data_IF_580556277606
#
_entry.id   IF_580556277606
#
_cell.length_a   1.000
_cell.length_b   1.000
_cell.length_c   1.000
_cell.angle_alpha   90.00
_cell.angle_beta   90.00
_cell.angle_gamma   90.00
#
_symmetry.space_group_name_H-M   'P 1'
#
loop_
_entity.id
_entity.type
_entity.pdbx_description
1 polymer ?
#
# COMPACT_ATOMS: atom_id res chain seq x y z
N UNK A 1 25.27 -8.04 16.78
CA UNK A 1 26.04 -6.68 16.00
C UNK A 1 25.01 -5.02 17.07
N UNK A 2 25.73 -4.85 17.66
CA UNK A 2 25.45 -3.81 18.48
C UNK A 2 23.91 -3.48 18.93
N UNK A 3 23.74 -4.21 19.65
CA UNK A 3 22.14 -4.13 20.71
C UNK A 3 22.22 -3.08 21.59
N UNK A 4 23.05 -1.74 22.07
CA UNK A 4 23.23 -0.77 22.90
C UNK A 4 22.18 0.41 22.82
N UNK A 5 21.75 0.50 21.56
CA UNK A 5 21.10 1.84 21.25
C UNK A 5 20.03 1.78 20.10
N UNK A 6 19.63 0.70 20.16
CA UNK A 6 18.15 0.42 19.74
C UNK A 6 16.59 1.07 20.07
N UNK A 7 15.85 2.31 19.47
CA UNK A 7 15.12 3.17 20.30
C UNK A 7 13.88 1.77 20.41
N UNK A 8 12.83 2.08 21.60
CA UNK A 8 12.12 0.72 21.87
C UNK A 8 10.73 0.67 20.70
N UNK A 9 10.37 1.83 19.91
CA UNK A 9 9.96 1.26 18.92
C UNK A 9 10.22 0.60 17.47
N UNK A 10 11.22 0.71 17.81
CA UNK A 10 12.42 -0.20 16.35
C UNK A 10 12.43 -1.24 17.07
N UNK A 11 12.74 -1.78 18.10
CA UNK A 11 12.54 -3.27 18.92
C UNK A 11 11.37 -3.54 18.91
N UNK A 12 10.03 -3.07 19.40
CA UNK A 12 8.43 -3.35 18.69
C UNK A 12 8.26 -3.48 17.48
N UNK A 13 8.54 -2.71 16.64
CA UNK A 13 8.78 -3.61 15.08
C UNK A 13 9.72 -4.66 14.92
N UNK A 14 10.84 -4.82 15.07
CA UNK A 14 11.35 -5.98 14.55
C UNK A 14 10.97 -7.27 15.42
N UNK A 15 10.59 -6.99 16.65
CA UNK A 15 9.29 -8.22 16.96
C UNK A 15 8.40 -8.81 16.45
N UNK A 16 7.87 -7.41 15.28
CA UNK A 16 6.83 -8.03 14.39
C UNK A 16 7.32 -9.76 13.22
N UNK A 17 8.35 -9.98 12.82
CA UNK A 17 8.85 -10.28 12.14
C UNK A 17 9.34 -11.32 12.23
N UNK A 18 8.96 -12.93 11.88
CA UNK A 18 9.46 -14.31 11.94
C UNK A 18 10.81 -14.07 11.69
N UNK A 19 11.26 -15.26 12.80
CA UNK A 19 12.84 -15.35 12.43
C UNK A 19 13.15 -16.24 11.30
N UNK A 20 14.25 -15.62 10.56
CA UNK A 20 14.58 -16.08 9.26
C UNK A 20 14.28 -17.52 8.49
N UNK A 21 14.65 -18.28 9.71
CA UNK A 21 14.41 -19.83 9.40
C UNK A 21 13.01 -19.70 9.22
N UNK A 22 12.13 -19.49 9.83
CA UNK A 22 10.63 -19.50 9.51
C UNK A 22 9.78 -18.62 8.67
N UNK A 23 10.43 -17.87 8.03
CA UNK A 23 10.04 -16.49 6.93
C UNK A 23 9.38 -17.38 5.85
N UNK A 24 10.17 -18.24 5.33
CA UNK A 24 9.21 -18.84 4.56
C UNK A 24 8.44 -19.60 4.52
N UNK A 25 8.09 -20.67 5.70
CA UNK A 25 7.70 -21.46 6.49
C UNK A 25 6.21 -21.06 7.17
N UNK A 26 6.17 -19.47 7.32
CA UNK A 26 5.37 -18.66 7.92
C UNK A 26 4.17 -18.75 7.33
N UNK A 27 3.88 -19.63 6.82
CA UNK A 27 2.31 -19.95 6.08
C UNK A 27 2.30 -19.57 4.44
N UNK A 28 1.86 -19.45 3.71
CA UNK A 28 0.88 -18.64 2.49
C UNK A 28 1.00 -17.46 2.66
N UNK A 29 0.35 -16.74 3.82
CA UNK A 29 -0.34 -15.11 4.13
C UNK A 29 1.03 -14.11 4.32
N UNK A 30 2.34 -15.07 4.86
CA UNK A 30 3.28 -13.52 4.87
C UNK A 30 3.19 -12.68 6.00
N UNK A 31 2.71 -13.39 7.38
CA UNK A 31 1.92 -12.42 8.32
C UNK A 31 2.86 -12.39 8.88
N UNK A 32 2.70 -11.03 9.70
CA UNK A 32 3.14 -10.61 10.98
C UNK A 32 3.22 -11.27 12.48
N UNK A 33 4.47 -11.14 13.38
CA UNK A 33 3.78 -11.85 14.93
C UNK A 33 2.48 -11.24 15.27
N UNK A 34 1.30 -11.86 15.38
CA UNK A 34 -0.44 -11.19 15.84
C UNK A 34 0.10 -10.43 16.96
N UNK A 35 0.49 -11.39 17.89
CA UNK A 35 1.14 -10.69 19.33
C UNK A 35 1.67 -8.93 19.36
N UNK A 36 2.63 -9.65 18.96
CA UNK A 36 3.74 -8.60 18.60
C UNK A 36 3.25 -7.47 17.84
N UNK A 37 2.30 -7.67 16.75
CA UNK A 37 1.92 -6.63 16.42
C UNK A 37 0.57 -5.99 16.90
N UNK A 38 -0.32 -6.80 17.52
CA UNK A 38 -0.85 -6.10 18.57
C UNK A 38 -0.33 -4.83 19.55
N UNK A 39 0.82 -5.77 20.02
CA UNK A 39 1.56 -4.77 20.68
C UNK A 39 1.70 -3.25 20.38
N UNK A 40 2.82 -3.53 18.93
CA UNK A 40 3.23 -2.31 18.28
C UNK A 40 2.12 -1.54 18.08
N UNK A 41 0.49 -1.91 17.60
CA UNK A 41 -0.16 -0.79 17.20
C UNK A 41 -0.86 -0.38 18.34
N UNK A 42 -0.56 -1.03 19.59
CA UNK A 42 -1.20 -0.25 20.98
C UNK A 42 -0.41 0.58 21.06
N UNK A 43 1.28 0.38 21.33
CA UNK A 43 1.90 1.39 21.05
C UNK A 43 1.81 2.44 20.51
N UNK A 44 1.78 2.38 19.09
CA UNK A 44 1.90 3.61 18.39
C UNK A 44 0.64 4.75 18.52
N UNK A 45 -1.00 4.08 18.53
CA UNK A 45 -1.90 4.35 18.84
C UNK A 45 -1.80 5.40 20.31
N UNK A 46 -1.10 4.74 21.36
CA UNK A 46 -0.76 5.34 22.98
C UNK A 46 0.60 6.91 22.29
N UNK A 47 1.02 7.10 21.68
CA UNK A 47 2.10 7.46 21.25
C UNK A 47 1.96 8.21 19.90
N UNK A 48 1.17 9.16 19.43
CA UNK A 48 1.57 9.56 17.84
C UNK A 48 2.62 10.26 17.47
N UNK A 49 3.57 10.69 18.37
CA UNK A 49 5.04 11.56 17.92
C UNK A 49 5.73 10.86 18.06
N UNK A 50 5.71 9.15 18.57
CA UNK A 50 6.75 7.97 17.22
C UNK A 50 5.94 7.73 15.89
N UNK A 51 4.77 8.12 15.55
CA UNK A 51 4.39 7.51 14.50
C UNK A 51 5.15 7.71 13.29
N UNK A 52 5.57 8.80 13.11
CA UNK A 52 6.13 9.80 12.49
C UNK A 52 7.59 8.66 11.96
N UNK A 53 8.09 8.47 13.03
CA UNK A 53 9.98 7.57 13.45
C UNK A 53 9.46 6.08 12.96
N UNK A 54 8.46 5.36 13.08
CA UNK A 54 8.03 4.16 13.13
C UNK A 54 7.57 4.13 11.15
N UNK A 55 6.94 5.31 10.74
CA UNK A 55 6.72 5.34 9.24
C UNK A 55 7.48 5.68 8.71
N UNK A 56 8.70 6.22 9.40
CA UNK A 56 10.24 6.47 8.21
C UNK A 56 10.96 4.77 8.21
N UNK A 57 11.13 4.23 9.60
CA UNK A 57 11.80 3.27 9.71
C UNK A 57 11.48 1.92 8.61
N UNK A 58 9.84 1.99 8.31
CA UNK A 58 9.30 1.30 7.76
C UNK A 58 9.29 1.13 6.30
N UNK A 59 9.26 2.98 5.78
CA UNK A 59 9.55 3.29 4.57
C UNK A 59 11.13 2.87 4.07
N UNK A 60 12.03 3.33 5.12
CA UNK A 60 13.41 3.13 4.46
C UNK A 60 13.43 1.07 4.46
N UNK A 61 12.82 0.57 5.23
CA UNK A 61 12.62 -1.27 4.85
C UNK A 61 11.96 -1.05 3.62
N UNK A 62 10.97 -0.66 3.15
CA UNK A 62 9.90 -1.37 2.14
C UNK A 62 10.83 -0.74 0.59
N UNK A 63 11.41 0.45 0.79
CA UNK A 63 12.32 0.85 -0.38
C UNK A 63 13.98 0.12 -0.24
N UNK A 64 14.44 -0.41 0.54
CA UNK A 64 15.53 -1.59 0.31
C UNK A 64 14.67 -2.79 -0.25
N UNK A 65 13.76 -3.23 0.47
CA UNK A 65 12.93 -4.48 0.18
C UNK A 65 12.18 -4.83 -1.35
N UNK A 66 11.97 -4.02 -1.32
CA UNK A 66 11.23 -3.59 -3.06
C UNK A 66 12.31 -3.75 -3.82
N UNK A 67 13.36 -3.29 -3.76
CA UNK A 67 14.34 -2.94 -4.87
C UNK A 67 15.27 -4.16 -4.78
N UNK A 68 15.24 -5.22 -3.61
CA UNK A 68 16.05 -6.47 -3.66
C UNK A 68 14.95 -7.79 -3.99
N UNK A 69 13.39 -7.36 -3.83
CA UNK A 69 13.09 -8.46 -3.99
C UNK A 69 12.77 -8.29 -5.37
N UNK A 70 12.91 -7.17 -6.27
CA UNK A 70 12.35 -7.40 -7.79
C UNK A 70 14.24 -8.18 -8.52
N UNK A 71 14.67 -8.64 -7.31
CA UNK A 71 16.15 -9.29 -8.04
C UNK A 71 15.52 -10.81 -7.84
N UNK A 72 14.25 -11.45 -7.81
CA UNK A 72 14.54 -12.85 -7.31
C UNK A 72 14.36 -13.42 -5.80
N UNK A 73 14.97 -12.00 -4.83
CA UNK A 73 14.61 -12.70 -3.55
C UNK A 73 13.79 -13.16 -2.75
N UNK A 74 13.16 -14.23 -2.87
CA UNK A 74 12.20 -14.92 -1.96
C UNK A 74 12.00 -14.46 -0.68
N UNK A 75 12.57 -14.36 0.09
CA UNK A 75 13.47 -14.21 1.37
C UNK A 75 12.72 -12.68 1.69
N UNK A 76 13.46 -11.74 0.81
CA UNK A 76 13.12 -10.35 0.83
C UNK A 76 11.90 -9.98 0.18
N UNK A 77 11.00 -10.65 -0.62
CA UNK A 77 10.04 -10.34 -0.87
C UNK A 77 8.48 -10.97 0.43
N UNK A 78 9.23 -12.52 0.90
CA UNK A 78 8.35 -12.22 1.98
C UNK A 78 8.42 -11.29 2.75
N UNK A 79 9.58 -10.39 3.23
CA UNK A 79 9.52 -9.74 4.19
C UNK A 79 9.33 -8.69 4.12
N UNK A 80 9.37 -8.14 2.55
CA UNK A 80 8.14 -6.73 2.21
C UNK A 80 6.90 -7.21 2.52
N UNK A 81 6.34 -8.11 2.20
CA UNK A 81 4.56 -8.21 2.35
C UNK A 81 4.57 -8.36 3.63
N UNK A 82 5.24 -8.74 4.64
CA UNK A 82 5.14 -8.57 6.13
C UNK A 82 5.17 -6.81 6.50
N UNK A 83 6.09 -6.26 6.01
CA UNK A 83 6.21 -5.04 6.39
C UNK A 83 4.81 -3.95 5.55
N UNK A 84 4.49 -4.90 4.34
CA UNK A 84 3.13 -4.00 4.14
C UNK A 84 2.22 -4.34 5.20
N UNK A 85 1.90 -5.49 5.35
CA UNK A 85 0.54 -6.00 6.55
C UNK A 85 0.86 -5.44 7.82
N UNK A 86 1.99 -4.94 8.20
CA UNK A 86 2.51 -4.22 9.56
C UNK A 86 1.69 -3.05 9.01
N UNK A 87 2.55 -2.28 7.93
CA UNK A 87 2.15 -0.84 7.36
C UNK A 87 0.25 -0.71 7.37
N UNK A 88 -0.58 -1.35 6.79
CA UNK A 88 -1.71 -1.67 6.67
C UNK A 88 -2.63 -1.84 8.28
N UNK A 89 -2.24 -2.45 9.01
CA UNK A 89 -2.41 -2.59 10.53
C UNK A 89 -2.40 -1.10 11.05
N UNK A 90 -0.91 -0.50 11.13
CA UNK A 90 -1.03 0.97 11.64
C UNK A 90 -1.79 1.86 11.28
N UNK A 91 -1.99 2.01 10.03
CA UNK A 91 -2.80 2.74 9.28
C UNK A 91 -4.70 2.82 9.70
N UNK A 92 -4.94 1.30 10.08
CA UNK A 92 -6.55 1.08 10.79
C UNK A 92 -6.28 1.20 11.85
N UNK A 93 -5.24 1.17 12.90
CA UNK A 93 -5.44 1.28 14.27
C UNK A 93 -4.84 2.87 14.47
N UNK A 94 -4.36 3.93 13.96
CA UNK A 94 -3.78 4.81 13.98
C UNK A 94 -4.74 6.02 13.36
N UNK A 95 -6.09 5.67 12.97
CA UNK A 95 -6.52 6.30 12.65
C UNK A 95 -7.23 8.02 12.77
N UNK A 96 -6.73 8.20 14.18
CA UNK A 96 -7.09 9.58 14.22
C UNK A 96 -5.65 10.28 14.16
N UNK A 97 -4.74 9.59 13.73
CA UNK A 97 -3.27 10.40 14.15
C UNK A 97 -2.39 9.65 12.27
N UNK A 98 -3.59 9.42 11.42
CA UNK A 98 -2.91 9.06 10.12
C UNK A 98 -2.50 9.96 9.31
N UNK A 99 -2.33 11.34 9.30
CA UNK A 99 -1.92 12.55 8.90
C UNK A 99 -0.23 12.21 8.77
N UNK A 100 -0.15 11.47 10.12
CA UNK A 100 1.89 11.60 10.96
C UNK A 100 2.32 10.45 10.00
N UNK A 101 1.39 9.24 9.50
CA UNK A 101 2.17 8.26 9.45
C UNK A 101 2.02 8.33 7.37
N UNK A 102 1.12 9.56 6.60
CA UNK A 102 0.35 9.51 5.21
C UNK A 102 1.99 9.56 4.68
N UNK A 103 2.88 10.42 5.00
CA UNK A 103 4.03 10.76 3.92
C UNK A 103 4.61 9.42 4.09
N UNK A 104 5.55 8.47 4.82
CA UNK A 104 5.95 7.47 4.67
C UNK A 104 4.67 6.00 4.44
N UNK A 105 3.81 6.17 4.38
CA UNK A 105 2.81 5.35 4.12
C UNK A 105 2.77 5.26 2.44
N UNK A 106 2.32 6.16 2.06
CA UNK A 106 1.83 6.66 0.20
C UNK A 106 3.53 6.70 0.10
N UNK A 107 4.67 6.81 0.63
CA UNK A 107 6.03 6.79 -0.20
C UNK A 107 6.11 5.22 -0.15
N UNK A 108 6.20 4.26 0.64
CA UNK A 108 6.41 2.74 0.68
C UNK A 108 5.48 2.17 -0.49
N UNK A 109 4.00 2.87 -0.36
CA UNK A 109 3.25 1.83 -1.36
C UNK A 109 3.73 2.37 -3.02
N UNK A 110 4.16 3.49 -3.29
CA UNK A 110 4.85 4.08 -3.97
C UNK A 110 5.93 3.31 -4.98
N UNK A 111 6.93 3.57 -3.86
CA UNK A 111 8.14 2.76 -4.19
C UNK A 111 7.87 0.95 -4.31
N UNK A 112 7.06 0.48 -3.72
CA UNK A 112 6.56 -1.00 -3.98
C UNK A 112 5.88 -0.80 -5.26
N UNK A 113 5.34 0.06 -6.03
CA UNK A 113 4.31 -0.19 -7.03
C UNK A 113 5.72 0.16 -8.16
N UNK A 114 6.14 1.15 -7.93
CA UNK A 114 7.45 1.44 -9.23
C UNK A 114 7.94 0.04 -9.23
N UNK A 115 8.42 -0.33 -8.13
CA UNK A 115 9.79 -1.89 -8.36
C UNK A 115 9.24 -3.11 -8.57
N UNK A 116 8.15 -3.57 -8.24
CA UNK A 116 7.04 -4.72 -8.23
C UNK A 116 6.05 -5.05 -8.96
N UNK A 117 6.29 -4.13 -10.05
CA UNK A 117 4.74 -4.32 -11.26
C UNK A 117 4.57 -5.72 -11.67
N UNK A 118 5.27 -6.57 -11.31
CA UNK A 118 5.13 -7.99 -11.91
C UNK A 118 4.46 -8.97 -11.09
N UNK A 119 4.42 -8.86 -9.76
CA UNK A 119 4.03 -9.29 -8.28
C UNK A 119 2.96 -9.33 -8.04
N UNK A 120 1.69 -9.73 -8.44
CA UNK A 120 0.71 -9.74 -7.92
C UNK A 120 -0.16 -9.02 -6.86
N UNK A 121 0.73 -10.61 -6.21
CA UNK A 121 0.77 -10.36 -4.32
C UNK A 121 0.80 -9.27 -3.43
N UNK A 122 2.19 -8.76 -4.21
CA UNK A 122 2.60 -7.75 -3.02
C UNK A 122 2.29 -6.18 -4.27
N UNK A 123 1.81 -6.57 -5.08
CA UNK A 123 1.05 -5.47 -5.50
C UNK A 123 -0.75 -5.13 -5.10
N UNK A 124 -1.11 -6.19 -4.57
CA UNK A 124 -2.30 -6.53 -4.15
C UNK A 124 -2.19 -6.25 -2.24
N UNK A 125 -1.21 -6.15 -1.99
CA UNK A 125 -0.80 -6.00 -0.59
C UNK A 125 -0.50 -4.55 -0.26
N UNK A 126 -0.01 -4.04 -1.77
CA UNK A 126 0.50 -2.37 -1.14
C UNK A 126 -1.03 -1.36 -1.59
N UNK A 127 -1.62 -2.36 -2.62
CA UNK A 127 -3.58 -1.93 -2.78
C UNK A 127 -4.36 -1.27 -1.13
N UNK A 128 -3.60 -3.05 -0.52
CA UNK A 128 -4.33 -2.78 0.57
C UNK A 128 -4.23 -1.96 1.66
N UNK A 129 -2.85 -1.66 1.80
CA UNK A 129 -2.26 -0.34 2.56
C UNK A 129 -3.31 0.63 2.41
N UNK A 130 -2.45 0.86 0.67
CA UNK A 130 -3.60 2.36 0.14
C UNK A 130 -5.10 2.47 0.54
N UNK A 131 -5.72 1.11 -0.22
CA UNK A 131 -7.13 1.70 0.89
C UNK A 131 -7.17 1.78 2.36
N UNK A 132 -6.69 0.81 3.11
CA UNK A 132 -6.85 1.60 4.35
C UNK A 132 -6.28 2.95 4.40
N UNK A 133 -5.43 3.32 4.32
CA UNK A 133 -5.36 4.89 4.16
C UNK A 133 -6.58 6.12 3.78
N UNK A 134 -6.74 5.47 2.33
CA UNK A 134 -7.91 6.33 2.05
C UNK A 134 -9.38 6.61 2.91
N UNK A 135 -9.29 5.36 3.53
CA UNK A 135 -10.50 5.37 4.10
C UNK A 135 -10.87 5.92 5.62
N UNK A 136 -9.46 6.60 5.78
CA UNK A 136 -9.07 7.47 7.27
C UNK A 136 -8.55 8.72 6.72
N UNK A 137 -8.00 8.77 5.89
CA UNK A 137 -7.53 10.61 5.49
C UNK A 137 -8.83 11.35 4.98
N UNK A 138 -8.23 12.69 5.61
CA UNK A 138 -8.78 13.60 5.42
C UNK A 138 -8.94 14.41 3.96
N UNK A 139 -7.36 14.11 3.02
CA UNK A 139 -6.46 14.69 2.14
C UNK A 139 -6.06 16.12 2.52
N UNK A 140 -5.84 16.29 3.38
CA UNK A 140 -5.20 17.75 3.41
C UNK A 140 -3.70 17.97 3.15
N UNK A 141 -2.96 16.85 3.17
CA UNK A 141 -1.80 16.88 2.91
C UNK A 141 -1.73 16.58 1.22
N UNK A 142 -2.77 16.19 0.31
CA UNK A 142 -2.59 16.17 -0.89
C UNK A 142 -2.85 17.61 -1.44
N UNK A 143 -2.10 18.48 -1.95
CA UNK A 143 -1.74 19.89 -2.84
C UNK A 143 -0.97 20.49 -1.89
N UNK A 144 -0.65 20.54 -0.65
CA UNK A 144 -0.07 21.02 0.76
C UNK A 144 1.62 20.78 0.69
N UNK A 145 1.79 19.33 0.18
CA UNK A 145 2.89 18.94 0.13
C UNK A 145 3.41 18.44 -1.12
N UNK A 146 4.23 18.67 -1.76
CA UNK A 146 4.43 18.57 -3.09
C UNK A 146 4.91 17.17 -3.50
N UNK A 147 5.82 16.65 -2.29
CA UNK A 147 6.17 15.20 -2.77
C UNK A 147 5.46 13.97 -2.41
N UNK A 148 4.56 14.24 -1.13
CA UNK A 148 3.22 13.79 -0.71
C UNK A 148 2.45 13.48 -1.87
N UNK A 149 2.07 14.87 -2.47
CA UNK A 149 1.06 14.56 -3.63
C UNK A 149 1.61 13.91 -5.16
N UNK A 150 3.16 14.44 -5.32
CA UNK A 150 3.51 13.77 -6.52
C UNK A 150 3.45 12.14 -6.12
N UNK A 151 3.82 11.41 -4.83
CA UNK A 151 3.79 10.15 -4.62
C UNK A 151 2.52 9.63 -5.07
N UNK A 152 1.48 10.10 -4.48
CA UNK A 152 -0.28 9.69 -4.51
C UNK A 152 -0.40 9.62 -5.54
N UNK A 153 -0.23 10.60 -6.63
CA UNK A 153 -0.51 10.61 -7.82
C UNK A 153 -0.39 9.75 -8.95
N UNK A 154 1.30 9.36 -8.28
CA UNK A 154 1.76 8.50 -8.78
C UNK A 154 1.51 6.81 -8.66
N UNK A 155 0.60 6.76 -7.37
CA UNK A 155 0.18 5.25 -6.90
C UNK A 155 -1.19 5.10 -7.28
N UNK A 156 -1.43 6.41 -7.58
CA UNK A 156 -2.85 6.35 -8.21
C UNK A 156 -2.86 6.01 -9.50
N UNK A 157 -2.17 6.46 -10.59
CA UNK A 157 -1.85 6.04 -11.96
C UNK A 157 -1.49 5.08 -12.09
N UNK A 158 -0.55 4.18 -11.20
CA UNK A 158 0.19 2.70 -11.07
C UNK A 158 -1.54 1.67 -10.85
N UNK A 159 -2.12 2.15 -9.63
CA UNK A 159 -3.54 1.59 -9.87
C UNK A 159 -3.78 1.68 -10.87
N UNK A 160 -4.58 2.67 -11.61
CA UNK A 160 -5.41 2.86 -12.86
C UNK A 160 -5.05 2.13 -14.03
N UNK A 161 -3.23 1.81 -14.51
CA UNK A 161 -2.97 1.25 -15.37
C UNK A 161 -3.17 -0.46 -14.95
N UNK A 162 -3.36 -0.79 -13.36
CA UNK A 162 -3.34 -2.52 -13.05
C UNK A 162 -4.85 -2.32 -14.04
N UNK A 163 -6.15 -1.69 -13.61
CA UNK A 163 -7.43 -1.50 -13.84
C UNK A 163 -7.58 -1.96 -15.43
N UNK A 164 -6.68 -1.36 -16.17
CA UNK A 164 -6.62 -1.48 -17.80
C UNK A 164 -5.39 -2.94 -18.04
N UNK A 165 -5.28 -3.26 -17.67
CA UNK A 165 -4.33 -5.15 -17.92
C UNK A 165 -4.65 -6.07 -19.45
N UNK A 166 -3.88 -6.21 -19.73
CA UNK A 166 -3.73 -6.76 -20.79
C UNK A 166 -3.23 -8.00 -20.90
N UNK A 167 -3.28 -8.88 -19.80
CA UNK A 167 -2.83 -10.22 -19.92
C UNK A 167 -3.16 -11.13 -20.81
N UNK A 168 -2.21 -11.90 -21.43
CA UNK A 168 -3.08 -12.87 -22.18
C UNK A 168 -4.15 -13.85 -21.29
N UNK A 169 -3.27 -14.14 -20.11
CA UNK A 169 -4.05 -15.18 -18.80
C UNK A 169 -5.14 -14.71 -18.60
N UNK A 170 -5.98 -15.17 -18.76
CA UNK A 170 -7.76 -14.32 -18.38
C UNK A 170 -8.25 -14.11 -16.90
N UNK A 171 -7.22 -15.43 -16.70
CA UNK A 171 -7.47 -15.07 -14.77
C UNK A 171 -6.29 -14.10 -14.18
N UNK A 172 -5.41 -13.98 -14.69
CA UNK A 172 -4.24 -13.09 -13.99
C UNK A 172 -4.80 -11.66 -14.64
N UNK A 173 -5.25 -11.44 -15.45
CA UNK A 173 -5.66 -10.08 -16.14
C UNK A 173 -6.92 -9.70 -15.40
N UNK A 174 -7.87 -10.30 -15.06
CA UNK A 174 -9.04 -10.07 -14.47
C UNK A 174 -8.59 -9.61 -12.55
N UNK A 175 -7.98 -10.72 -12.60
CA UNK A 175 -7.38 -10.41 -10.91
C UNK A 175 -6.55 -9.12 -10.86
N UNK A 176 -5.79 -8.84 -11.70
CA UNK A 176 -4.71 -7.82 -11.99
C UNK A 176 -5.84 -6.54 -12.10
N UNK A 177 -6.74 -6.73 -12.75
CA UNK A 177 -7.69 -5.52 -12.57
C UNK A 177 -8.98 -5.26 -11.63
N UNK A 178 -8.82 -5.98 -11.22
CA UNK A 178 -9.94 -6.02 -9.57
C UNK A 178 -9.08 -5.53 -8.88
N UNK A 179 -7.57 -6.02 -8.35
CA UNK A 179 -6.85 -4.91 -7.60
C UNK A 179 -6.54 -3.64 -8.00
N UNK A 180 -6.66 -3.51 -9.15
CA UNK A 180 -6.34 -1.72 -9.27
C UNK A 180 -7.66 -1.34 -9.09
N UNK A 181 -8.78 -2.13 -9.50
CA UNK A 181 -10.23 -1.04 -8.77
C UNK A 181 -10.54 -1.61 -7.60
N UNK A 182 -10.10 -1.95 -6.80
CA UNK A 182 -10.83 -1.94 -5.88
C UNK A 182 -9.38 -0.71 -5.30
N UNK A 183 -8.17 -0.51 -5.06
CA UNK A 183 -7.52 0.85 -4.96
C UNK A 183 -8.17 1.97 -5.56
N UNK A 184 -8.83 1.79 -6.76
CA UNK A 184 -9.06 3.50 -7.37
C UNK A 184 -10.67 3.52 -6.55
N UNK A 185 -10.95 2.48 -6.27
CA UNK A 185 -12.60 2.65 -5.39
C UNK A 185 -12.10 3.48 -3.61
N UNK A 186 -11.08 2.51 -3.62
CA UNK A 186 -10.90 3.13 -1.98
C UNK A 186 -10.54 4.94 -2.27
N UNK A 187 -9.86 5.01 -3.61
CA UNK A 187 -9.53 6.64 -3.43
C UNK A 187 -10.55 7.78 -4.17
N UNK A 188 -11.60 6.71 -4.81
CA UNK A 188 -12.83 7.90 -4.81
C UNK A 188 -13.81 7.71 -3.92
N UNK A 189 -13.66 6.87 -3.04
CA UNK A 189 -14.70 6.75 -1.54
C UNK A 189 -13.86 7.64 -0.60
N UNK A 190 -12.93 8.28 -1.21
CA UNK A 190 -11.87 9.12 -0.01
C UNK A 190 -12.63 10.48 -0.03
N UNK A 191 -12.38 10.65 1.23
CA UNK A 191 -12.59 12.54 1.18
C UNK A 191 -11.45 13.24 0.72
N UNK A 192 -10.63 12.73 0.44
CA UNK A 192 -9.13 13.15 -0.24
C UNK A 192 -9.74 13.54 -1.63
N UNK A 193 -10.34 12.73 -2.41
CA UNK A 193 -10.75 13.05 -3.75
C UNK A 193 -11.33 14.78 -3.56
N UNK A 194 -11.86 15.17 -2.82
CA UNK A 194 -12.38 16.38 -3.10
C UNK A 194 -11.90 17.69 -2.66
N UNK A 195 -10.38 17.46 -1.57
CA UNK A 195 -10.03 18.02 -0.64
C UNK A 195 -9.29 19.25 -1.74
N UNK A 196 -8.61 19.08 -2.72
CA UNK A 196 -7.85 19.58 -3.27
C UNK A 196 -8.59 20.31 -5.07
N UNK A 197 -9.07 21.56 -5.28
CA UNK A 197 -9.85 21.43 -6.57
C UNK A 197 -8.89 21.06 -7.90
N UNK A 198 -7.46 21.78 -8.13
CA UNK A 198 -6.62 21.28 -8.77
C UNK A 198 -6.04 20.14 -8.71
N UNK A 199 -6.08 19.11 -7.98
CA UNK A 199 -6.22 17.89 -7.78
C UNK A 199 -6.99 17.00 -7.82
N UNK A 200 -8.51 17.54 -7.76
CA UNK A 200 -9.22 16.80 -8.04
C UNK A 200 -9.97 16.64 -9.72
N UNK A 201 -9.45 17.69 -10.21
CA UNK A 201 -9.27 17.33 -11.88
C UNK A 201 -8.29 16.73 -12.57
N UNK A 202 -7.15 16.30 -12.15
CA UNK A 202 -5.90 15.63 -12.10
C UNK A 202 -6.37 13.93 -11.96
N UNK A 203 -6.96 13.53 -10.56
CA UNK A 203 -7.27 12.57 -9.62
C UNK A 203 -7.92 12.00 -10.53
N UNK A 204 -9.14 12.75 -11.65
CA UNK A 204 -10.18 12.09 -11.87
C UNK A 204 -9.96 11.66 -13.35
N UNK A 205 -8.98 12.83 -14.00
CA UNK A 205 -8.87 12.20 -15.41
C UNK A 205 -7.74 10.53 -14.92
N UNK A 206 -7.07 10.54 -14.22
CA UNK A 206 -6.26 9.09 -14.21
C UNK A 206 -7.02 8.34 -13.55
N UNK A 207 -8.06 8.48 -13.02
CA UNK A 207 -9.38 7.54 -12.49
C UNK A 207 -10.30 6.93 -13.72
N UNK A 208 -10.63 8.36 -14.35
CA UNK A 208 -12.09 7.83 -15.30
C UNK A 208 -11.39 7.13 -16.60
N UNK A 209 -10.27 6.89 -16.82
CA UNK A 209 -9.70 6.42 -18.10
C UNK A 209 -9.89 5.20 -18.07
N UNK A 210 -9.39 4.44 -17.32
CA UNK A 210 -8.93 2.80 -17.04
C UNK A 210 -10.99 2.70 -16.86
N UNK A 211 -12.15 3.29 -15.80
CA UNK A 211 -13.14 3.13 -16.12
C UNK A 211 -13.82 2.84 -17.09
N UNK A 212 -13.68 3.89 -18.01
CA UNK A 212 -14.20 4.09 -18.97
C UNK A 212 -13.77 2.55 -20.05
N UNK A 213 -12.43 2.66 -20.27
CA UNK A 213 -11.62 1.92 -21.09
C UNK A 213 -12.56 0.16 -20.80
N UNK A 214 -12.75 0.24 -19.39
CA UNK A 214 -13.39 -1.46 -19.36
C UNK A 214 -14.93 -1.67 -19.13
N UNK A 215 -15.42 -0.61 -19.26
CA UNK A 215 -16.64 -0.63 -19.29
C UNK A 215 -16.93 -0.98 -21.07
N UNK A 216 -16.60 0.27 -21.74
CA UNK A 216 -16.66 -0.09 -23.14
C UNK A 216 -16.18 -1.09 -24.35
N UNK A 217 -14.73 -1.55 -23.17
CA UNK A 217 -14.49 -2.57 -23.88
C UNK A 217 -15.40 -4.27 -23.97
N UNK A 218 -16.79 -3.61 -23.62
CA UNK A 218 -17.08 -4.91 -23.04
C UNK A 218 -18.29 -5.07 -24.49
N UNK A 219 -18.42 -6.30 -24.92
CA UNK A 219 -19.00 -6.88 -26.01
C UNK A 219 -20.54 -6.72 -25.75
N UNK A 220 -21.38 -5.31 -26.27
CA UNK A 220 -22.84 -5.69 -26.29
C UNK A 220 -23.46 -6.82 -25.94
N UNK A 221 -23.13 -7.95 -26.72
CA UNK A 221 -23.51 -9.02 -26.75
C UNK A 221 -23.74 -10.15 -25.40
N UNK A 222 -22.78 -9.21 -24.83
CA UNK A 222 -22.22 -10.29 -23.41
C UNK A 222 -23.64 -10.02 -22.66
N UNK A 223 -24.30 -8.27 -22.71
CA UNK A 223 -25.41 -7.82 -21.49
C UNK A 223 -26.66 -8.64 -21.99
N UNK A 224 -26.40 -9.43 -23.11
CA UNK A 224 -27.73 -10.24 -23.37
C UNK A 224 -27.36 -11.35 -23.54
N UNK A 225 -26.26 -12.18 -22.60
CA UNK A 225 -26.70 -13.58 -21.93
C UNK A 225 -26.65 -13.94 -20.61
N UNK A 226 -27.65 -13.41 -20.16
CA UNK A 226 -27.84 -13.79 -18.79
C UNK A 226 -28.45 -15.61 -18.74
#
# INVERSE_FOLDING_TARGET
>A
MNFLFTPNHVQLLNSCYPPASTLLTSGPEYSPNSQELSRLTYYASNHPEKLTKLGSELEKRVKTESRKARSGNIKIRASLLITLAILRSLATECRRDIALLSPSLIASVESTLSNEFNDLEVVARAASVFIAWTTFTDGHIIGADSGFTENYLSSVRHFAFLCSSVAQDFELRNRTRLVGFAAITGAINSEALYNDSSQFRTQTSIIMRPVLQTVLETDLGTLNKQ
#
